data_IF_516968090501
#
_entry.id   IF_516968090501
#
_cell.length_a   1.000
_cell.length_b   1.000
_cell.length_c   1.000
_cell.angle_alpha   90.00
_cell.angle_beta   90.00
_cell.angle_gamma   90.00
#
_symmetry.space_group_name_H-M   'P 1'
#
loop_
_entity.id
_entity.type
_entity.pdbx_description
1 polymer ?
#
# COMPACT_ATOMS: atom_id res chain seq x y z
N UNK A 1 -13.26 -4.68 24.49
CA UNK A 1 -12.85 -3.79 23.94
C UNK A 1 -11.45 -3.76 23.37
N UNK A 2 -11.23 -4.09 22.45
CA UNK A 2 -9.47 -4.70 21.51
C UNK A 2 -9.29 -3.06 21.21
N UNK A 3 -8.26 -2.72 22.25
CA UNK A 3 -7.22 -1.67 21.67
C UNK A 3 -7.23 -1.67 20.50
N UNK A 4 -7.58 -0.93 19.12
CA UNK A 4 -6.92 -1.09 17.77
C UNK A 4 -5.80 -0.31 17.41
N UNK A 5 -5.02 -0.09 18.48
CA UNK A 5 -3.67 0.24 18.56
C UNK A 5 -2.59 -0.68 18.97
N UNK A 6 -3.24 -1.65 19.36
CA UNK A 6 -1.97 -2.68 19.75
C UNK A 6 -0.96 -2.98 18.99
N UNK A 7 0.38 -2.02 19.21
CA UNK A 7 1.10 -1.65 18.34
C UNK A 7 2.23 -2.79 17.56
N UNK A 8 1.97 -4.22 18.84
CA UNK A 8 2.43 -5.16 18.92
C UNK A 8 2.02 -6.37 17.37
N UNK A 9 0.93 -6.17 16.53
CA UNK A 9 0.05 -6.82 15.71
C UNK A 9 0.49 -6.19 14.32
N UNK A 10 0.94 -6.97 13.73
CA UNK A 10 1.50 -6.14 11.99
C UNK A 10 -0.54 -5.87 11.20
N UNK A 11 -0.74 -4.97 10.65
CA UNK A 11 -1.86 -4.51 10.01
C UNK A 11 -1.45 -4.33 8.63
N UNK A 12 -2.57 -4.30 7.25
CA UNK A 12 -2.71 -3.51 6.43
C UNK A 12 -4.05 -3.20 6.41
N UNK A 13 -4.87 -1.99 6.27
CA UNK A 13 -6.17 -1.69 5.85
C UNK A 13 -6.02 -0.93 4.32
N UNK A 14 -7.41 -1.18 3.60
CA UNK A 14 -7.34 -1.14 2.78
C UNK A 14 -8.94 -0.45 2.12
N UNK A 15 -9.42 0.15 1.30
CA UNK A 15 -10.50 0.02 0.86
C UNK A 15 -10.81 0.04 -1.08
N UNK A 16 -11.73 -0.02 -1.81
CA UNK A 16 -11.76 -0.30 -2.86
C UNK A 16 -12.85 0.56 -3.60
N UNK A 17 -12.41 1.48 -4.36
CA UNK A 17 -13.48 2.35 -5.41
C UNK A 17 -13.17 1.90 -6.62
N UNK A 18 -14.16 1.50 -7.35
CA UNK A 18 -14.38 0.69 -8.74
C UNK A 18 -13.27 -0.50 -9.05
N UNK A 19 -12.43 -0.28 -10.29
CA UNK A 19 -11.29 -1.05 -10.05
C UNK A 19 -10.35 -0.77 -9.35
N UNK A 20 -9.83 -0.14 -8.45
CA UNK A 20 -8.99 0.51 -7.95
C UNK A 20 -8.82 0.17 -6.39
N UNK A 21 -7.72 -0.45 -5.92
CA UNK A 21 -7.90 -0.02 -4.70
C UNK A 21 -6.48 0.06 -3.84
N UNK A 22 -6.80 1.21 -2.93
CA UNK A 22 -6.20 2.35 -1.97
C UNK A 22 -5.69 1.18 -0.91
N UNK A 23 -4.44 0.91 -0.69
CA UNK A 23 -3.90 0.97 1.00
C UNK A 23 -3.74 2.40 1.61
N UNK A 24 -4.56 2.40 2.45
CA UNK A 24 -4.97 3.41 3.71
C UNK A 24 -3.80 3.72 4.91
N UNK A 25 -3.57 2.29 5.44
CA UNK A 25 -2.30 1.99 6.63
C UNK A 25 -1.59 1.31 5.98
N UNK A 26 -0.26 0.87 6.39
CA UNK A 26 0.29 -0.69 6.85
C UNK A 26 1.12 -0.37 7.60
N UNK A 27 1.73 -1.22 8.97
CA UNK A 27 2.34 -1.45 9.86
C UNK A 27 2.66 -2.32 10.15
N UNK A 28 4.20 -2.61 10.53
CA UNK A 28 4.56 -3.57 10.81
C UNK A 28 5.70 -3.48 12.17
N UNK A 29 5.56 -3.87 13.41
CA UNK A 29 6.05 -3.66 14.83
C UNK A 29 7.29 -3.75 14.50
N UNK A 30 8.39 -2.86 15.05
CA UNK A 30 9.90 -2.41 14.92
C UNK A 30 10.38 -3.71 15.45
N UNK A 31 10.23 -5.18 16.22
CA UNK A 31 10.31 -5.88 16.75
C UNK A 31 10.01 -7.10 15.94
N UNK A 32 9.73 -6.78 14.76
CA UNK A 32 9.35 -7.99 13.29
C UNK A 32 9.84 -7.29 12.23
N UNK A 33 10.18 -6.06 12.14
CA UNK A 33 10.69 -5.24 10.78
C UNK A 33 12.03 -6.34 10.46
N UNK A 34 12.56 -6.40 8.83
CA UNK A 34 13.53 -6.89 8.78
C UNK A 34 13.62 -8.38 8.60
N UNK A 35 12.62 -8.91 8.70
CA UNK A 35 11.89 -10.68 8.87
C UNK A 35 11.28 -11.09 7.60
N UNK A 36 11.30 -10.06 6.22
CA UNK A 36 10.58 -10.22 5.44
C UNK A 36 8.56 -10.03 5.15
N UNK A 37 8.27 -9.89 6.30
CA UNK A 37 7.11 -9.89 6.62
C UNK A 37 5.94 -9.13 6.17
N UNK A 38 6.55 -7.90 5.76
CA UNK A 38 6.07 -7.21 5.47
C UNK A 38 5.70 -7.37 3.56
N UNK A 39 6.68 -8.12 3.26
CA UNK A 39 6.58 -8.43 1.44
C UNK A 39 5.39 -9.56 1.75
N UNK A 40 5.62 -10.68 2.78
CA UNK A 40 4.39 -11.32 2.75
C UNK A 40 3.11 -11.58 2.91
N UNK A 41 2.83 -10.41 4.17
CA UNK A 41 1.54 -9.21 4.04
C UNK A 41 0.90 -8.88 2.64
N UNK A 42 1.52 -8.18 2.14
CA UNK A 42 1.18 -7.67 0.90
C UNK A 42 0.58 -8.90 -0.07
N UNK A 43 1.91 -9.57 -0.46
CA UNK A 43 1.76 -10.59 -1.30
C UNK A 43 0.13 -11.08 -0.92
N UNK A 44 0.04 -11.59 -0.30
CA UNK A 44 -0.88 -12.10 0.69
C UNK A 44 -2.31 -11.87 0.39
N UNK A 45 -2.31 -10.78 0.34
CA UNK A 45 -3.58 -9.36 0.62
C UNK A 45 -3.72 -9.37 -0.80
N UNK A 46 -2.58 -8.86 -1.60
CA UNK A 46 -2.88 -8.59 -3.16
C UNK A 46 -3.39 -10.09 -4.08
N UNK A 47 -3.53 -11.12 -3.41
CA UNK A 47 -3.92 -12.79 -3.69
C UNK A 47 -5.45 -12.69 -3.15
N UNK A 48 -5.89 -12.48 -2.30
CA UNK A 48 -7.40 -11.85 -1.40
C UNK A 48 -7.96 -10.98 -2.65
N UNK A 49 -7.45 -9.80 -3.36
CA UNK A 49 -8.02 -9.33 -3.84
C UNK A 49 -9.65 -9.51 -5.37
N UNK A 50 -10.34 -9.26 -4.90
CA UNK A 50 -11.63 -9.58 -6.08
C UNK A 50 -10.67 -9.09 -7.64
N UNK A 51 -10.97 -10.55 -8.54
CA UNK A 51 -10.81 -10.60 -10.02
C UNK A 51 -10.53 -9.23 -10.54
N UNK A 52 -11.88 -8.25 -10.24
CA UNK A 52 -12.49 -7.11 -10.94
C UNK A 52 -11.04 -5.94 -10.61
N UNK A 53 -10.38 -5.81 -9.59
CA UNK A 53 -9.45 -4.87 -9.32
C UNK A 53 -7.81 -4.63 -10.44
N UNK A 54 -7.98 -4.00 -11.10
CA UNK A 54 -7.05 -3.40 -11.85
C UNK A 54 -5.40 -2.83 -10.99
N UNK A 55 -5.88 -2.33 -10.17
CA UNK A 55 -4.83 -0.92 -10.23
C UNK A 55 -5.00 -1.33 -8.65
N UNK A 56 -3.67 -1.03 -7.32
CA UNK A 56 -3.23 -0.94 -6.30
C UNK A 56 -2.28 0.15 -6.19
N UNK A 57 -3.49 1.15 -5.33
CA UNK A 57 -2.87 2.61 -4.99
C UNK A 57 -2.11 3.30 -3.57
N UNK A 58 -1.81 3.78 -3.05
CA UNK A 58 -0.82 4.35 -1.67
C UNK A 58 -0.18 5.64 -2.12
N UNK A 59 -0.46 5.96 -0.43
CA UNK A 59 0.46 7.46 -0.54
C UNK A 59 1.72 6.88 0.65
N UNK A 60 2.41 6.82 0.19
CA UNK A 60 3.92 7.00 0.89
C UNK A 60 4.38 8.02 1.42
N UNK A 61 4.72 8.30 2.71
CA UNK A 61 5.34 10.07 3.48
C UNK A 61 6.96 9.68 3.10
N UNK A 62 7.41 10.82 2.34
CA UNK A 62 8.15 11.04 1.48
C UNK A 62 9.47 11.11 2.59
N UNK A 63 9.24 11.67 3.99
CA UNK A 63 10.28 12.10 5.24
C UNK A 63 10.51 10.93 6.17
N UNK A 64 9.77 9.89 6.11
CA UNK A 64 9.82 8.80 6.96
C UNK A 64 11.47 7.87 6.53
N UNK A 65 12.17 7.95 7.95
CA UNK A 65 13.47 7.44 7.88
C UNK A 65 13.42 5.64 7.79
N UNK A 66 12.37 5.23 7.58
CA UNK A 66 12.08 3.49 7.36
C UNK A 66 11.73 3.99 6.04
N UNK A 67 11.74 4.73 4.81
CA UNK A 67 12.26 4.40 3.32
C UNK A 67 10.56 3.85 2.79
N UNK A 68 9.81 4.36 3.23
CA UNK A 68 8.42 3.51 2.66
C UNK A 68 8.27 3.35 1.19
N UNK A 69 8.75 4.26 0.29
CA UNK A 69 8.58 4.57 -1.16
C UNK A 69 9.97 3.50 -1.50
N UNK A 70 10.92 3.05 -1.13
CA UNK A 70 12.08 1.69 -1.53
C UNK A 70 11.29 0.51 -1.16
N UNK A 71 10.51 0.46 -0.27
CA UNK A 71 10.17 -1.18 0.47
C UNK A 71 9.26 -1.54 -0.81
N UNK A 72 7.46 -0.07 -1.49
CA UNK A 72 6.84 -0.49 -2.00
C UNK A 72 7.41 -0.37 -3.74
N UNK A 73 8.68 0.23 -3.94
CA UNK A 73 9.42 0.18 -5.50
C UNK A 73 9.53 -1.02 -5.23
N UNK A 74 10.22 -1.52 -4.55
CA UNK A 74 10.56 -3.67 -4.36
C UNK A 74 9.33 -4.28 -4.28
N UNK A 75 8.10 -3.87 -4.30
CA UNK A 75 7.40 -4.85 -4.53
C UNK A 75 6.49 -4.83 -5.78
N UNK A 76 6.91 -3.19 -6.60
CA UNK A 76 6.66 -3.35 -8.24
C UNK A 76 5.68 -2.36 -8.38
N UNK A 77 5.47 -1.39 -7.39
CA UNK A 77 4.55 0.07 -7.24
C UNK A 77 5.39 0.90 -8.16
N UNK A 78 4.77 1.74 -8.87
CA UNK A 78 5.82 2.53 -9.66
C UNK A 78 5.30 4.75 -8.83
N UNK A 79 6.04 5.44 -8.78
CA UNK A 79 5.64 6.55 -8.65
C UNK A 79 4.82 7.18 -9.62
N UNK A 80 3.46 7.45 -9.14
CA UNK A 80 2.56 8.47 -10.22
C UNK A 80 3.04 10.13 -9.86
N UNK A 81 2.82 10.72 -11.03
CA UNK A 81 3.02 12.08 -10.72
C UNK A 81 2.51 12.63 -9.85
N UNK A 82 3.21 13.20 -8.67
CA UNK A 82 2.39 13.95 -7.54
C UNK A 82 1.18 14.77 -8.41
N UNK A 83 0.15 14.08 -7.27
CA UNK A 83 -0.87 15.34 -7.41
C UNK A 83 -0.40 17.33 -7.01
N UNK A 84 -0.31 18.26 -7.58
CA UNK A 84 0.38 19.13 -7.15
C UNK A 84 -0.01 20.47 -6.47
N UNK A 85 -1.01 19.65 -5.47
CA UNK A 85 -2.30 19.84 -4.44
C UNK A 85 -1.34 19.14 -3.02
N UNK A 86 -0.56 20.70 -2.63
CA UNK A 86 -0.04 20.23 -0.94
C UNK A 86 -1.05 20.21 -0.40
N UNK A 87 -1.42 19.36 0.35
CA UNK A 87 -2.80 18.64 1.52
C UNK A 87 -2.46 19.85 2.85
N UNK A 88 -2.90 21.22 2.45
CA UNK A 88 -2.68 22.08 3.94
C UNK A 88 -3.60 21.71 4.72
N UNK A 89 -2.52 21.13 5.65
CA UNK A 89 -2.77 21.33 7.23
C UNK A 89 -2.44 22.20 8.11
N UNK A 90 -2.40 22.88 8.93
CA UNK A 90 -1.93 24.19 9.52
C UNK A 90 -1.32 23.38 10.83
N UNK A 91 -0.39 22.49 10.57
CA UNK A 91 0.53 22.08 11.04
C UNK A 91 1.44 20.96 11.09
N UNK A 92 1.46 21.00 9.75
CA UNK A 92 2.45 19.86 8.98
C UNK A 92 2.39 19.55 7.80
N UNK A 93 3.20 20.08 6.62
CA UNK A 93 3.41 19.87 5.34
C UNK A 93 4.06 17.91 5.38
N UNK A 94 3.56 17.30 5.63
CA UNK A 94 3.76 15.81 5.53
C UNK A 94 3.56 15.56 3.95
N UNK A 95 4.90 15.99 3.31
CA UNK A 95 4.88 15.42 1.66
C UNK A 95 4.85 13.71 1.26
N UNK A 96 3.75 13.51 0.92
CA UNK A 96 3.36 11.73 0.19
C UNK A 96 3.67 12.10 -1.23
N UNK A 97 4.44 10.53 -1.53
CA UNK A 97 4.23 10.30 -3.06
C UNK A 97 3.21 9.05 -3.10
N UNK A 98 2.67 9.53 -4.27
CA UNK A 98 1.32 8.30 -4.65
C UNK A 98 2.53 7.49 -5.44
N UNK A 99 1.71 6.08 -5.20
CA UNK A 99 2.17 5.30 -6.04
C UNK A 99 1.38 4.35 -5.78
N UNK A 100 1.54 3.23 -7.37
CA UNK A 100 0.27 2.40 -7.54
C UNK A 100 0.81 1.49 -8.15
N UNK A 101 0.52 0.07 -8.75
CA UNK A 101 0.61 -1.23 -9.02
C UNK A 101 0.02 -1.53 -9.81
N UNK A 102 0.17 -1.58 -11.19
CA UNK A 102 -1.07 -2.42 -12.21
C UNK A 102 -0.85 -4.07 -12.11
N UNK A 103 -2.31 -4.02 -11.90
CA UNK A 103 -2.44 -6.10 -11.55
C UNK A 103 -2.31 -6.68 -13.18
N UNK A 104 -1.45 -7.41 -13.53
CA UNK A 104 -1.66 -7.94 -14.81
C UNK A 104 -3.65 -8.23 -15.35
N UNK A 105 -3.49 -8.55 -16.09
CA UNK A 105 -5.09 -9.16 -16.24
C UNK A 105 -5.08 -9.94 -16.11
N UNK A 106 -6.51 -10.59 -15.92
CA UNK A 106 -6.60 -11.98 -15.31
C UNK A 106 -6.69 -12.49 -17.15
N UNK A 107 -5.51 -13.76 -17.10
CA UNK A 107 -5.44 -14.63 -18.59
C UNK A 107 -6.41 -15.37 -18.64
N UNK A 108 -7.63 -14.70 -19.30
CA UNK A 108 -9.30 -15.51 -20.10
C UNK A 108 -8.19 -16.69 -20.63
N UNK A 109 -9.11 -18.02 -19.35
CA UNK A 109 -8.43 -19.55 -20.11
C UNK A 109 -9.59 -19.21 -21.40
N UNK A 110 -8.66 -19.77 -22.13
CA UNK A 110 -8.77 -19.58 -23.33
C UNK A 110 -10.14 -20.93 -23.74
N UNK A 111 -11.13 -20.97 -23.30
CA UNK A 111 -12.23 -21.71 -23.66
C UNK A 111 -11.60 -22.15 -25.16
N UNK A 112 -11.46 -24.19 -24.65
CA UNK A 112 -11.19 -24.64 -26.02
C UNK A 112 -12.55 -25.53 -26.54
#
# INVERSE_FOLDING_TARGET
MVDENDSSIPYLHSYASGDTVWITRFFIPPTLRGQHLGRMIVEKWEKSLPAHIRVIRLRAPDTDSARPCLFWSKLGFRYTQSDETPIYSEFEITRHTEMEKVLAEPVEAQAS
#
